data_IF_731583704299
#
_entry.id   IF_731583704299
#
_cell.length_a   1.000
_cell.length_b   1.000
_cell.length_c   1.000
_cell.angle_alpha   90.00
_cell.angle_beta   90.00
_cell.angle_gamma   90.00
#
_symmetry.space_group_name_H-M   'P 1'
#
loop_
_entity.id
_entity.type
_entity.pdbx_description
1 polymer ?
#
# COMPACT_ATOMS: atom_id res chain seq x y z
N UNK A 1 33.20 -10.35 11.85
CA UNK A 1 32.15 -10.66 11.56
C UNK A 1 30.40 -9.44 12.00
N UNK A 2 30.61 -8.99 13.28
CA UNK A 2 29.39 -8.08 13.17
C UNK A 2 30.01 -6.77 11.78
N UNK A 3 30.85 -6.20 11.96
CA UNK A 3 30.80 -5.27 9.86
C UNK A 3 29.94 -5.69 9.01
N UNK A 4 30.70 -6.85 8.60
CA UNK A 4 29.53 -7.85 7.39
C UNK A 4 28.56 -7.56 7.99
N UNK A 5 27.78 -8.69 8.74
CA UNK A 5 26.24 -8.11 8.92
C UNK A 5 25.66 -7.26 9.09
N UNK A 6 26.60 -5.76 9.27
CA UNK A 6 25.77 -4.65 9.41
C UNK A 6 25.83 -4.10 7.93
N UNK A 7 26.30 -4.25 6.79
CA UNK A 7 26.44 -4.48 5.65
C UNK A 7 26.07 -5.20 4.76
N UNK A 8 25.84 -6.14 5.24
CA UNK A 8 24.51 -7.02 4.98
C UNK A 8 22.90 -6.40 5.05
N UNK A 9 22.82 -6.16 6.39
CA UNK A 9 21.65 -5.69 7.40
C UNK A 9 21.15 -4.35 6.43
N UNK A 10 22.31 -3.33 6.22
CA UNK A 10 22.18 -1.82 5.85
C UNK A 10 21.32 -2.08 3.76
N UNK A 11 22.12 -3.14 3.26
CA UNK A 11 21.87 -3.74 2.24
C UNK A 11 20.34 -3.97 2.08
N UNK A 12 20.04 -4.17 3.19
CA UNK A 12 18.50 -5.43 3.24
C UNK A 12 17.21 -4.20 3.33
N UNK A 13 17.98 -3.47 4.47
CA UNK A 13 16.75 -1.80 4.30
C UNK A 13 16.67 -1.12 3.26
N UNK A 14 17.73 -1.18 2.56
CA UNK A 14 17.67 -0.36 1.14
C UNK A 14 16.83 -0.82 0.42
N UNK A 15 17.16 -2.22 0.00
CA UNK A 15 16.20 -3.12 -0.83
C UNK A 15 15.02 -3.23 -0.41
N UNK A 16 14.38 -3.40 0.66
CA UNK A 16 13.23 -3.11 1.38
C UNK A 16 12.13 -1.80 1.21
N UNK A 17 13.81 -0.73 1.56
CA UNK A 17 13.08 0.94 1.31
C UNK A 17 12.18 0.67 -0.38
N UNK A 18 12.89 0.26 -1.53
CA UNK A 18 12.93 0.49 -2.74
C UNK A 18 12.24 -0.36 -3.29
N UNK A 19 11.42 -1.38 -2.58
CA UNK A 19 10.63 -2.09 -3.18
C UNK A 19 9.04 -1.58 -2.15
N UNK A 20 9.38 -1.33 -1.29
CA UNK A 20 8.06 -0.35 -1.39
C UNK A 20 7.34 0.44 -1.68
N UNK A 21 8.52 1.53 -1.83
CA UNK A 21 8.53 2.65 -2.98
C UNK A 21 8.49 2.57 -4.13
N UNK A 22 8.41 1.13 -5.04
CA UNK A 22 7.79 0.50 -5.92
C UNK A 22 6.44 0.09 -5.63
N UNK A 23 6.31 -0.50 -4.41
CA UNK A 23 4.88 -0.74 -4.63
C UNK A 23 3.69 0.00 -4.68
N UNK A 24 4.22 1.25 -3.91
CA UNK A 24 3.39 2.15 -3.42
C UNK A 24 3.48 3.15 -4.58
N UNK A 25 4.14 3.36 -5.32
CA UNK A 25 4.23 4.11 -6.76
C UNK A 25 3.19 3.28 -7.76
N UNK A 26 3.53 1.93 -7.49
CA UNK A 26 2.35 1.07 -8.50
C UNK A 26 0.89 1.15 -8.41
N UNK A 27 0.56 1.23 -6.78
CA UNK A 27 -0.43 0.88 -6.12
C UNK A 27 -0.88 2.36 -6.47
N UNK A 28 -0.46 3.39 -6.20
CA UNK A 28 -1.12 4.81 -6.82
C UNK A 28 -1.23 4.99 -8.48
N UNK A 29 -0.81 4.34 -9.25
CA UNK A 29 -0.58 4.33 -10.99
C UNK A 29 -1.86 3.73 -11.29
N UNK A 30 -2.94 2.58 -10.16
CA UNK A 30 -4.40 1.83 -10.70
C UNK A 30 -4.93 3.09 -9.72
N UNK A 31 -4.73 3.25 -8.58
CA UNK A 31 -5.54 4.17 -7.64
C UNK A 31 -5.95 5.31 -8.51
N UNK A 32 -6.02 5.81 -9.38
CA UNK A 32 -6.77 6.60 -10.08
C UNK A 32 -7.87 6.42 -10.79
N UNK A 33 -8.05 5.11 -11.39
CA UNK A 33 -8.77 4.70 -12.26
C UNK A 33 -10.15 4.46 -11.67
N UNK A 34 -10.61 4.31 -10.15
CA UNK A 34 -11.88 3.80 -9.26
C UNK A 34 -12.25 5.31 -8.88
N UNK A 35 -11.58 6.62 -8.95
CA UNK A 35 -12.12 7.77 -8.43
C UNK A 35 -12.79 8.36 -9.83
N UNK A 36 -12.21 8.26 -10.71
CA UNK A 36 -12.80 8.25 -11.92
C UNK A 36 -13.94 8.05 -12.70
N UNK A 37 -14.34 6.27 -12.33
CA UNK A 37 -15.54 5.80 -12.45
C UNK A 37 -16.40 6.15 -11.22
N UNK A 38 -16.09 6.18 -9.83
CA UNK A 38 -17.40 6.91 -9.05
C UNK A 38 -17.99 7.92 -9.38
N UNK A 39 -16.45 8.71 -10.16
CA UNK A 39 -17.25 10.03 -10.48
C UNK A 39 -18.04 10.25 -11.84
N UNK A 40 -17.74 9.35 -12.84
CA UNK A 40 -18.58 8.96 -14.02
C UNK A 40 -20.03 8.43 -13.47
N UNK A 41 -19.96 7.85 -12.39
CA UNK A 41 -21.48 7.16 -11.91
C UNK A 41 -21.74 8.56 -11.43
N UNK A 42 -21.38 9.29 -10.70
CA UNK A 42 -22.16 10.93 -9.82
C UNK A 42 -22.35 11.58 -11.02
N UNK A 43 -21.50 11.89 -11.94
CA UNK A 43 -22.04 12.45 -13.70
C UNK A 43 -23.47 12.07 -13.68
N UNK A 44 -23.54 11.21 -14.22
CA UNK A 44 -24.62 10.27 -14.58
C UNK A 44 -25.57 10.36 -13.68
N UNK A 45 -25.87 9.95 -12.31
CA UNK A 45 -26.92 10.11 -11.15
C UNK A 45 -27.40 11.81 -11.17
N UNK A 46 -26.41 12.81 -11.97
CA UNK A 46 -26.50 14.27 -11.88
C UNK A 46 -26.51 15.30 -13.31
N UNK A 47 -26.83 14.52 -13.94
CA UNK A 47 -26.85 14.99 -15.67
C UNK A 47 -27.41 16.57 -15.24
N UNK A 48 -27.62 17.56 -14.45
CA UNK A 48 -28.14 18.83 -14.00
C UNK A 48 -27.11 19.56 -13.32
N UNK A 49 -26.03 18.99 -13.13
CA UNK A 49 -24.60 19.24 -12.03
C UNK A 49 -23.87 20.23 -12.79
N UNK A 50 -23.94 21.02 -12.56
CA UNK A 50 -22.92 22.14 -13.02
C UNK A 50 -21.48 21.82 -12.63
N UNK A 51 -20.87 22.24 -13.89
CA UNK A 51 -19.18 21.52 -13.62
C UNK A 51 -18.28 22.19 -12.40
N UNK A 52 -18.57 23.15 -12.08
CA UNK A 52 -18.50 23.98 -10.80
C UNK A 52 -18.72 23.01 -9.75
N UNK A 53 -19.91 22.54 -9.74
CA UNK A 53 -20.31 21.48 -8.38
C UNK A 53 -19.61 20.49 -8.28
N UNK A 54 -19.37 19.53 -9.73
CA UNK A 54 -18.70 18.38 -10.19
C UNK A 54 -16.92 18.53 -9.31
N UNK A 55 -16.73 19.89 -10.09
CA UNK A 55 -15.10 20.11 -9.67
C UNK A 55 -15.25 20.24 -8.13
N UNK A 56 -15.73 20.81 -7.22
CA UNK A 56 -16.06 21.12 -5.91
C UNK A 56 -16.11 20.05 -5.23
N UNK A 57 -16.79 18.88 -5.83
CA UNK A 57 -17.00 17.11 -5.21
C UNK A 57 -15.61 16.81 -5.18
N UNK A 58 -15.29 16.34 -6.31
CA UNK A 58 -13.58 15.98 -6.54
C UNK A 58 -12.80 16.84 -5.73
N UNK A 59 -12.88 17.48 -5.11
CA UNK A 59 -12.04 18.65 -4.26
C UNK A 59 -12.13 18.08 -2.84
N UNK A 60 -13.23 18.32 -2.64
CA UNK A 60 -13.40 17.58 -1.10
C UNK A 60 -13.32 16.06 -1.16
N UNK A 61 -13.40 15.55 -2.24
CA UNK A 61 -13.16 13.43 -2.02
C UNK A 61 -11.44 13.55 -1.93
N UNK A 62 -10.90 14.75 -2.46
CA UNK A 62 -9.27 14.37 -2.54
C UNK A 62 -8.84 14.93 -1.50
N UNK A 63 -9.32 15.82 -0.75
CA UNK A 63 -8.81 16.31 0.68
C UNK A 63 -9.20 15.25 1.45
N UNK A 64 -10.37 14.35 1.71
CA UNK A 64 -10.80 13.67 2.59
C UNK A 64 -9.72 12.62 2.19
N UNK A 65 -9.29 11.54 1.50
CA UNK A 65 -8.38 10.99 0.81
C UNK A 65 -6.91 11.09 0.94
N UNK A 66 -6.60 12.37 1.54
CA UNK A 66 -4.98 13.15 1.76
C UNK A 66 -4.30 12.80 0.45
N UNK A 67 -4.71 13.20 -0.74
CA UNK A 67 -4.63 13.03 -2.54
C UNK A 67 -4.15 14.18 -2.63
N UNK A 68 -4.20 15.17 -2.00
CA UNK A 68 -4.05 16.44 -2.38
C UNK A 68 -2.33 16.97 -2.13
N UNK A 69 -2.03 15.88 -1.05
CA UNK A 69 -0.60 15.87 -0.48
C UNK A 69 0.43 15.30 -2.14
N UNK A 70 1.52 16.15 -1.94
CA UNK A 70 2.99 14.98 -2.95
C UNK A 70 2.62 13.68 -2.87
N UNK A 71 3.22 12.98 -4.09
CA UNK A 71 3.10 11.81 -3.85
C UNK A 71 4.23 11.12 -3.34
N UNK A 72 5.29 11.97 -3.03
CA UNK A 72 6.49 11.59 -2.31
C UNK A 72 7.53 12.65 -2.22
N UNK A 73 8.48 12.34 -1.28
CA UNK A 73 9.67 12.86 -0.57
C UNK A 73 10.31 14.59 -2.45
N UNK A 74 10.21 13.89 -3.08
CA UNK A 74 10.75 14.97 -4.07
C UNK A 74 9.55 14.92 -5.15
N UNK A 75 9.22 15.78 -5.73
CA UNK A 75 8.83 16.01 -7.72
C UNK A 75 9.07 16.36 -8.46
N UNK A 76 9.36 16.26 -9.52
CA UNK A 76 10.24 17.31 -10.50
C UNK A 76 8.90 18.22 -11.19
N UNK A 77 9.05 19.38 -11.04
CA UNK A 77 8.15 20.43 -11.69
C UNK A 77 9.15 20.84 -13.23
N UNK A 78 8.28 22.36 -13.65
CA UNK A 78 8.97 22.82 -14.44
C UNK A 78 10.30 23.51 -14.41
N UNK A 79 9.70 24.03 -12.64
CA UNK A 79 11.10 25.24 -12.21
C UNK A 79 12.17 24.22 -11.52
N UNK A 80 11.73 22.75 -11.18
CA UNK A 80 13.13 22.04 -10.64
C UNK A 80 12.38 20.71 -9.76
N UNK A 81 13.64 20.76 -9.10
CA UNK A 81 13.17 19.87 -8.01
C UNK A 81 12.55 20.56 -6.49
N UNK A 82 11.56 20.18 -6.74
CA UNK A 82 10.63 20.47 -4.98
C UNK A 82 10.96 19.19 -4.19
N UNK A 83 11.40 19.55 -2.77
CA UNK A 83 11.50 18.44 -1.95
C UNK A 83 10.51 18.92 -0.98
N UNK A 84 9.72 17.80 -0.94
CA UNK A 84 8.22 18.32 0.08
C UNK A 84 8.09 17.55 1.49
N UNK A 85 9.70 17.07 2.21
CA UNK A 85 9.60 16.99 3.80
C UNK A 85 9.10 15.42 3.89
N UNK A 86 8.89 15.97 5.32
CA UNK A 86 7.75 14.40 5.81
C UNK A 86 6.80 14.22 5.69
N UNK A 87 5.96 15.81 5.12
CA UNK A 87 4.66 15.74 4.64
C UNK A 87 3.77 15.50 3.12
N UNK A 88 3.98 13.84 3.24
CA UNK A 88 4.08 13.38 2.03
C UNK A 88 3.02 12.43 1.88
N UNK A 89 2.34 11.53 0.81
CA UNK A 89 1.65 10.34 0.82
C UNK A 89 2.29 8.93 1.06
N UNK A 90 3.43 8.95 0.77
CA UNK A 90 4.37 7.72 0.84
C UNK A 90 4.66 7.75 2.45
N UNK A 91 5.04 8.78 2.65
CA UNK A 91 5.52 8.91 4.63
C UNK A 91 4.42 8.59 5.66
N UNK A 92 3.28 9.25 4.93
CA UNK A 92 2.08 8.55 5.99
C UNK A 92 1.73 7.09 5.49
N UNK A 93 1.53 6.80 4.38
CA UNK A 93 1.45 5.36 4.30
C UNK A 93 2.55 4.54 4.72
N UNK A 94 3.70 4.51 4.37
CA UNK A 94 4.90 3.98 5.23
C UNK A 94 4.83 3.67 6.96
N UNK A 95 4.55 4.60 7.42
CA UNK A 95 3.97 4.98 8.91
C UNK A 95 3.13 4.10 9.32
N UNK A 96 1.53 4.37 8.71
CA UNK A 96 1.00 3.82 8.54
C UNK A 96 0.91 2.12 8.77
N UNK A 97 1.39 1.22 7.27
CA UNK A 97 2.27 0.31 7.26
C UNK A 97 3.25 -0.55 8.32
N UNK A 98 4.04 0.17 9.01
CA UNK A 98 4.82 -0.24 9.75
C UNK A 98 4.34 0.03 11.34
N UNK A 99 3.04 0.24 11.44
CA UNK A 99 1.80 0.50 12.65
C UNK A 99 1.26 -0.76 12.10
N UNK A 100 1.29 -1.64 11.62
CA UNK A 100 -0.07 -2.62 10.90
C UNK A 100 -1.21 -2.01 10.04
N UNK A 101 -1.22 -0.93 10.14
CA UNK A 101 -2.44 0.13 9.38
C UNK A 101 -2.34 -0.51 7.23
N UNK A 102 -2.89 -1.10 7.06
CA UNK A 102 -3.32 -1.65 5.51
C UNK A 102 -3.54 -0.21 4.74
N UNK A 103 -4.14 0.37 5.77
CA UNK A 103 -5.29 1.44 5.06
C UNK A 103 -6.72 1.00 4.50
N UNK A 104 -7.77 1.54 3.97
CA UNK A 104 -8.81 1.25 3.23
C UNK A 104 -9.23 0.81 2.05
N UNK A 105 -9.96 0.07 2.35
CA UNK A 105 -10.40 -0.44 0.36
C UNK A 105 -11.17 0.89 0.03
N UNK A 106 -10.09 0.69 -1.55
CA UNK A 106 -11.33 2.33 -2.42
C UNK A 106 -12.60 1.67 -2.71
N UNK A 107 -12.95 0.63 -2.56
CA UNK A 107 -14.29 -0.04 -2.89
C UNK A 107 -15.24 0.15 -1.76
N UNK A 108 -15.05 -0.15 -0.87
CA UNK A 108 -16.08 -0.38 0.50
C UNK A 108 -15.86 0.80 1.36
N UNK A 109 -14.57 1.17 1.38
CA UNK A 109 -14.49 2.15 2.72
C UNK A 109 -13.86 1.26 3.89
N UNK A 110 -14.01 -0.11 3.84
CA UNK A 110 -13.69 -0.97 5.05
C UNK A 110 -12.03 -0.69 4.96
N UNK A 111 -11.63 -1.29 6.23
CA UNK A 111 -10.12 -1.14 6.89
C UNK A 111 -10.01 -2.69 6.15
N UNK A 112 -8.85 -2.74 5.37
CA UNK A 112 -7.83 -3.63 4.58
C UNK A 112 -7.77 -4.85 5.87
N UNK A 113 -7.26 -4.73 6.64
CA UNK A 113 -6.94 -5.68 8.02
C UNK A 113 -8.35 -6.20 8.35
N UNK A 114 -9.15 -5.29 8.08
CA UNK A 114 -10.40 -6.25 8.90
C UNK A 114 -11.16 -7.33 8.04
N UNK A 115 -10.72 -7.41 6.66
CA UNK A 115 -10.65 -8.54 5.43
C UNK A 115 -9.94 -9.02 5.82
N UNK A 116 -8.68 -8.92 5.16
CA UNK A 116 -7.63 -10.08 5.53
C UNK A 116 -7.24 -10.76 6.65
N UNK A 117 -7.60 -10.06 8.07
CA UNK A 117 -6.86 -10.34 8.94
C UNK A 117 -7.31 -11.82 9.69
N UNK A 118 -9.01 -11.89 9.40
CA UNK A 118 -9.53 -12.83 9.64
C UNK A 118 -8.64 -14.22 8.62
N UNK A 119 -9.05 -14.11 7.49
CA UNK A 119 -8.79 -14.73 6.12
C UNK A 119 -7.09 -15.16 6.79
N UNK A 120 -6.21 -14.64 7.28
CA UNK A 120 -4.68 -15.12 7.39
C UNK A 120 -4.77 -15.31 8.63
N UNK A 121 -5.90 -15.08 9.81
CA UNK A 121 -6.07 -16.38 10.90
C UNK A 121 -5.77 -17.84 10.93
N UNK A 122 -6.79 -17.89 9.55
CA UNK A 122 -7.29 -19.21 9.73
C UNK A 122 -5.81 -19.59 8.55
N UNK A 123 -5.45 -19.35 7.79
CA UNK A 123 -4.28 -19.79 6.37
C UNK A 123 -2.80 -19.73 7.13
N UNK A 124 -2.38 -19.28 7.90
CA UNK A 124 -1.30 -18.89 8.65
C UNK A 124 -1.00 -20.45 9.30
N UNK A 125 -1.95 -21.03 10.39
CA UNK A 125 -1.88 -21.82 11.09
C UNK A 125 -1.94 -23.09 10.56
N UNK A 126 -2.80 -23.27 9.19
CA UNK A 126 -2.60 -24.03 8.47
C UNK A 126 -1.52 -24.13 7.72
N UNK A 127 -0.60 -23.30 6.57
CA UNK A 127 0.23 -23.68 6.37
C UNK A 127 1.31 -23.77 7.26
N UNK A 128 1.46 -23.73 8.44
CA UNK A 128 2.75 -23.99 9.26
C UNK A 128 2.38 -25.55 9.59
N UNK A 129 1.55 -25.89 10.13
CA UNK A 129 0.97 -27.32 10.24
C UNK A 129 1.43 -28.11 9.47
N UNK A 130 0.87 -27.85 7.68
CA UNK A 130 1.69 -28.99 6.64
C UNK A 130 3.16 -28.74 6.40
N UNK A 131 3.67 -27.22 7.04
CA UNK A 131 5.26 -27.47 6.69
C UNK A 131 5.49 -28.29 7.66
N UNK A 132 5.32 -27.94 8.70
CA UNK A 132 5.82 -28.87 10.01
C UNK A 132 5.60 -30.42 9.70
N UNK A 133 4.40 -31.00 9.67
CA UNK A 133 4.52 -32.16 8.74
C UNK A 133 5.30 -32.64 7.69
N UNK A 134 5.14 -31.90 6.68
CA UNK A 134 5.99 -32.68 5.24
C UNK A 134 7.50 -32.31 5.98
N UNK A 135 8.09 -31.13 6.49
CA UNK A 135 9.07 -31.03 6.90
C UNK A 135 9.64 -32.82 7.86
N UNK A 136 8.77 -32.76 8.71
CA UNK A 136 8.92 -33.79 9.48
C UNK A 136 8.85 -35.03 8.76
N UNK A 137 8.15 -35.86 8.13
CA UNK A 137 7.82 -36.50 7.31
C UNK A 137 9.47 -37.10 6.28
N UNK A 138 9.84 -35.74 5.79
CA UNK A 138 10.91 -35.63 5.05
C UNK A 138 11.92 -35.93 5.63
N UNK A 139 12.56 -35.55 7.00
CA UNK A 139 13.51 -35.77 7.97
C UNK A 139 13.24 -36.99 8.46
N UNK A 140 12.29 -37.62 8.53
CA UNK A 140 12.21 -39.16 9.03
C UNK A 140 12.47 -40.02 7.59
N UNK A 141 11.80 -39.79 6.57
CA UNK A 141 12.54 -40.62 5.82
C UNK A 141 13.69 -40.52 5.63
N UNK A 142 14.45 -39.68 5.14
CA UNK A 142 15.70 -39.26 5.34
C UNK A 142 16.76 -39.87 6.00
N UNK A 143 16.09 -39.91 7.66
CA UNK A 143 16.82 -41.16 8.65
C UNK A 143 17.04 -42.84 8.19
N UNK A 144 15.70 -43.04 7.50
CA UNK A 144 15.57 -44.61 6.89
C UNK A 144 16.06 -44.63 5.90
N UNK A 145 16.10 -44.35 4.83
CA UNK A 145 16.90 -44.30 3.84
C UNK A 145 18.41 -43.89 3.85
#
# INVERSE_FOLDING_TARGET
MAAWLFMRLGKAIVAAWGIASLVFLLSRLEANQPEEQLLDQTELLNESATPAALAASRLAMRQRLGLQEPIFYATRSAAGWQWHGQHNQYHTWLSELLHGNLGHSFRDGQAVTAQLGPALAYTLPLMGLALGLATGAALLLAVYL
#
